data_IF_516338652380
#
_entry.id   IF_516338652380
#
_cell.length_a   1.000
_cell.length_b   1.000
_cell.length_c   1.000
_cell.angle_alpha   90.00
_cell.angle_beta   90.00
_cell.angle_gamma   90.00
#
_symmetry.space_group_name_H-M   'P 1'
#
loop_
_entity.id
_entity.type
_entity.pdbx_description
1 polymer ?
#
# COMPACT_ATOMS: atom_id res chain seq x y z
N UNK A 1 -0.86 7.82 4.27
CA UNK A 1 -1.14 6.11 5.02
C UNK A 1 -2.00 6.24 4.87
N UNK A 2 -3.26 6.50 5.30
CA UNK A 2 -4.43 6.53 5.33
C UNK A 2 -5.25 5.99 4.20
N UNK A 3 -4.61 6.41 2.89
CA UNK A 3 -5.18 5.55 1.89
C UNK A 3 -5.01 4.38 1.22
N UNK A 4 -4.03 3.45 2.17
CA UNK A 4 -3.40 2.46 2.19
C UNK A 4 -4.49 1.79 2.89
N UNK A 5 -4.58 2.14 3.78
CA UNK A 5 -5.61 1.46 5.26
C UNK A 5 -7.03 1.31 4.27
N UNK A 6 -7.50 2.45 4.00
CA UNK A 6 -8.98 2.37 3.36
C UNK A 6 -8.98 1.15 2.28
N UNK A 7 -7.84 1.14 1.36
CA UNK A 7 -7.91 0.66 0.46
C UNK A 7 -7.87 -1.33 0.51
N UNK A 8 -7.02 -1.55 1.68
CA UNK A 8 -7.36 -2.78 2.30
C UNK A 8 -8.15 -2.85 2.96
N UNK A 9 -9.04 -2.38 3.71
CA UNK A 9 -10.13 -2.76 4.50
C UNK A 9 -11.33 -2.79 3.49
N UNK A 10 -11.33 -1.98 2.51
CA UNK A 10 -12.65 -1.76 1.56
C UNK A 10 -12.13 -3.31 0.58
N UNK A 11 -11.05 -3.33 0.29
CA UNK A 11 -10.85 -4.90 -1.02
C UNK A 11 -10.97 -5.98 0.03
N UNK A 12 -11.26 -5.83 0.94
CA UNK A 12 -10.24 -7.04 2.12
C UNK A 12 -11.71 -8.51 1.59
N UNK A 13 -12.42 -8.00 1.80
CA UNK A 13 -13.99 -8.99 1.59
C UNK A 13 -13.95 -9.73 0.07
N UNK A 14 -13.58 -8.97 -0.30
CA UNK A 14 -13.82 -9.61 -2.19
C UNK A 14 -12.39 -10.69 -2.52
N UNK A 15 -11.26 -10.24 -1.62
CA UNK A 15 -9.66 -11.24 -2.19
C UNK A 15 -10.42 -12.43 -2.04
N UNK A 16 -11.03 -13.38 -1.38
CA UNK A 16 -11.06 -14.75 -1.47
C UNK A 16 -12.82 -15.09 -1.88
N UNK A 17 -13.78 -13.63 -2.16
CA UNK A 17 -15.11 -13.67 -2.33
C UNK A 17 -15.52 -13.56 -3.01
N UNK A 18 -16.99 -13.50 -3.42
CA UNK A 18 -17.53 -12.78 -4.61
C UNK A 18 -17.16 -11.77 -5.31
N UNK A 19 -16.54 -11.50 -6.36
CA UNK A 19 -16.64 -10.48 -7.57
C UNK A 19 -17.69 -9.37 -7.60
N UNK A 20 -16.75 -8.17 -7.07
CA UNK A 20 -17.35 -6.95 -6.85
C UNK A 20 -18.13 -6.17 -7.70
N UNK A 21 -19.57 -5.91 -7.56
CA UNK A 21 -20.47 -5.21 -8.87
C UNK A 21 -20.26 -3.58 -8.47
N UNK A 22 -20.53 -3.11 -9.51
CA UNK A 22 -20.72 -1.53 -9.13
C UNK A 22 -21.60 -1.03 -8.60
N UNK A 23 -20.72 -0.34 -7.50
CA UNK A 23 -22.09 0.60 -6.92
C UNK A 23 -21.65 -0.38 -5.09
N UNK A 24 -21.31 -1.14 -5.07
CA UNK A 24 -20.83 -1.63 -4.30
C UNK A 24 -20.45 -1.02 -2.59
N UNK A 25 -21.02 -0.71 -1.75
CA UNK A 25 -20.87 -0.50 -0.29
C UNK A 25 -19.44 -0.60 0.11
N UNK A 26 -18.83 0.60 0.09
CA UNK A 26 -17.44 0.68 0.48
C UNK A 26 -16.79 -0.16 2.02
N UNK A 27 -17.87 0.16 2.74
CA UNK A 27 -17.73 -0.57 4.43
C UNK A 27 -19.07 -1.40 4.36
N UNK A 28 -18.51 -2.50 4.99
CA UNK A 28 -19.70 -3.16 5.95
C UNK A 28 -19.22 -3.97 6.67
N UNK A 29 -19.75 -4.76 7.46
CA UNK A 29 -19.36 -5.59 8.85
C UNK A 29 -18.59 -6.34 8.39
N UNK A 30 -18.54 -7.35 7.19
CA UNK A 30 -17.59 -7.92 7.06
C UNK A 30 -16.38 -7.77 6.31
N UNK A 31 -16.28 -6.31 6.32
CA UNK A 31 -14.87 -6.16 6.07
C UNK A 31 -13.79 -5.63 7.09
N UNK A 32 -12.55 -6.22 7.39
CA UNK A 32 -11.71 -5.73 8.06
C UNK A 32 -10.32 -5.33 7.64
N UNK A 33 -9.17 -4.49 8.38
CA UNK A 33 -7.65 -4.99 7.87
C UNK A 33 -7.08 -6.47 8.07
N UNK A 34 -6.32 -6.21 7.23
CA UNK A 34 -5.65 -7.25 6.76
C UNK A 34 -4.15 -7.34 7.04
N UNK A 35 -2.91 -7.86 6.35
CA UNK A 35 -1.51 -8.01 6.28
C UNK A 35 -1.43 -6.89 5.95
N UNK A 36 -1.89 -6.11 4.52
CA UNK A 36 -1.38 -4.84 4.33
C UNK A 36 -1.40 -4.18 5.29
N UNK A 37 -2.61 -3.70 5.62
CA UNK A 37 -2.77 -2.80 6.67
C UNK A 37 -1.77 -2.19 8.15
N UNK A 38 -1.69 -4.08 8.83
CA UNK A 38 -0.64 -4.39 9.82
C UNK A 38 0.91 -4.19 9.00
N UNK A 39 1.30 -4.31 7.87
CA UNK A 39 2.72 -4.38 7.98
C UNK A 39 3.00 -2.82 7.24
N UNK A 40 1.60 -1.95 7.00
CA UNK A 40 1.76 -0.60 6.76
C UNK A 40 2.47 -0.29 8.02
N UNK A 41 1.52 0.03 9.24
CA UNK A 41 1.53 0.20 10.54
C UNK A 41 2.87 -0.11 11.04
N UNK A 42 3.78 -1.20 10.61
CA UNK A 42 4.91 -1.80 10.85
C UNK A 42 5.99 -0.88 10.43
N UNK A 43 5.68 -0.65 8.95
CA UNK A 43 6.74 0.26 8.84
C UNK A 43 6.53 1.77 9.35
N UNK A 44 5.68 2.20 9.26
CA UNK A 44 5.34 3.37 9.96
C UNK A 44 5.84 3.50 11.08
N UNK A 45 5.76 2.35 12.16
CA UNK A 45 6.32 2.50 13.79
C UNK A 45 7.92 2.21 13.17
N UNK A 46 8.39 1.65 12.45
CA UNK A 46 9.88 1.68 12.35
C UNK A 46 10.30 2.74 12.05
N UNK A 47 9.99 3.93 11.15
CA UNK A 47 10.12 5.30 10.88
C UNK A 47 10.21 5.86 11.84
N UNK A 48 9.07 6.33 12.71
CA UNK A 48 8.98 7.10 13.69
C UNK A 48 9.75 7.20 14.76
N UNK A 49 9.94 5.75 15.20
CA UNK A 49 10.45 5.55 16.44
C UNK A 49 11.51 4.93 16.42
N UNK A 50 12.55 5.22 14.81
CA UNK A 50 13.49 4.85 15.01
C UNK A 50 13.89 3.28 14.35
N UNK A 51 12.76 2.42 14.91
CA UNK A 51 13.34 0.85 15.00
C UNK A 51 13.81 0.00 13.80
N UNK A 52 14.53 -0.67 13.63
CA UNK A 52 14.84 -1.50 12.58
C UNK A 52 13.10 -2.22 11.78
N UNK A 53 13.72 -2.73 10.33
CA UNK A 53 12.16 -2.31 10.04
C UNK A 53 11.80 -3.92 9.97
N UNK A 54 13.12 -4.92 10.21
CA UNK A 54 12.73 -6.47 10.57
C UNK A 54 11.90 -6.22 11.29
N UNK A 55 12.89 -5.88 12.69
CA UNK A 55 12.05 -6.27 14.46
C UNK A 55 10.94 -5.61 14.30
N UNK A 56 10.57 -4.48 13.39
CA UNK A 56 8.99 -3.71 13.59
C UNK A 56 8.02 -4.62 13.05
N UNK A 57 8.74 -5.20 11.99
CA UNK A 57 7.53 -6.56 10.92
C UNK A 57 7.12 -7.37 11.87
N UNK A 58 8.35 -8.22 12.63
CA UNK A 58 8.32 -9.05 13.54
C UNK A 58 7.16 -9.41 14.48
N UNK A 59 7.50 -7.59 15.47
CA UNK A 59 6.63 -7.54 16.42
C UNK A 59 5.44 -7.54 15.98
N UNK A 60 4.74 -6.43 15.04
CA UNK A 60 3.11 -6.10 14.30
C UNK A 60 2.71 -7.54 13.74
N UNK A 61 3.24 -8.42 13.04
CA UNK A 61 2.96 -9.41 12.32
C UNK A 61 2.79 -10.44 13.56
N UNK A 62 3.56 -11.06 14.54
CA UNK A 62 3.48 -11.74 15.56
C UNK A 62 2.56 -11.30 16.56
N UNK A 63 2.46 -10.14 16.65
CA UNK A 63 0.95 -9.53 17.51
C UNK A 63 -0.46 -9.77 16.80
N UNK A 64 -0.79 -9.86 15.91
CA UNK A 64 -1.62 -10.10 15.01
C UNK A 64 -1.20 -11.14 13.86
N UNK A 65 -1.52 -12.53 14.45
CA UNK A 65 -0.86 -13.64 14.05
C UNK A 65 -1.84 -14.22 12.88
N UNK A 66 -3.26 -13.90 13.04
CA UNK A 66 -4.23 -14.05 11.99
C UNK A 66 -5.44 -13.15 11.76
N UNK A 67 -4.53 -12.34 10.72
CA UNK A 67 -5.29 -11.46 9.98
C UNK A 67 -6.65 -12.17 9.14
N UNK A 68 -7.88 -11.08 9.01
CA UNK A 68 -8.49 -11.49 7.46
C UNK A 68 -7.58 -11.98 6.35
N UNK A 69 -7.63 -12.82 5.59
CA UNK A 69 -7.11 -13.35 4.40
C UNK A 69 -5.56 -14.10 5.08
N UNK A 70 -4.99 -13.74 6.02
CA UNK A 70 -3.73 -14.81 6.72
C UNK A 70 -2.66 -14.33 5.73
N UNK A 71 -1.31 -14.17 6.27
CA UNK A 71 0.14 -13.60 5.57
C UNK A 71 0.09 -14.58 4.29
N UNK A 72 0.50 -14.33 3.74
CA UNK A 72 1.16 -14.82 2.15
C UNK A 72 2.03 -16.07 2.45
N UNK A 73 2.17 -17.87 2.26
CA UNK A 73 3.02 -18.21 2.70
C UNK A 73 4.19 -18.61 3.03
N UNK A 74 5.38 -17.39 2.26
CA UNK A 74 6.17 -17.40 2.29
C UNK A 74 6.76 -16.45 3.73
N UNK A 75 6.21 -15.52 3.65
CA UNK A 75 5.96 -14.12 4.38
C UNK A 75 5.41 -14.81 5.90
N UNK A 76 4.38 -15.65 6.13
CA UNK A 76 4.15 -16.24 7.54
C UNK A 76 5.24 -17.52 7.85
N UNK A 77 6.52 -18.15 7.17
CA UNK A 77 6.92 -18.52 7.06
C UNK A 77 8.35 -17.74 7.64
N UNK A 78 8.44 -16.52 7.21
CA UNK A 78 9.78 -15.77 7.90
C UNK A 78 9.05 -15.07 8.68
N UNK A 79 8.01 -14.72 9.49
CA UNK A 79 7.19 -14.29 10.85
C UNK A 79 7.42 -15.20 11.90
N UNK A 80 7.19 -16.80 11.30
CA UNK A 80 7.48 -17.63 12.24
C UNK A 80 9.30 -18.00 12.33
N UNK A 81 9.92 -17.54 11.97
CA UNK A 81 11.09 -18.31 12.05
C UNK A 81 11.99 -17.70 13.36
N UNK A 82 12.96 -18.47 13.38
CA UNK A 82 14.14 -18.03 15.03
C UNK A 82 14.76 -16.90 14.16
N UNK A 83 15.05 -16.92 12.96
CA UNK A 83 16.31 -16.20 12.33
C UNK A 83 15.73 -16.12 11.00
N UNK A 84 15.14 -15.37 10.55
CA UNK A 84 14.34 -14.66 9.75
C UNK A 84 15.47 -14.23 8.44
N UNK A 85 15.64 -14.69 7.28
CA UNK A 85 16.19 -14.20 6.32
C UNK A 85 15.47 -13.62 5.15
N UNK A 86 15.60 -13.17 4.41
CA UNK A 86 15.09 -12.67 3.12
C UNK A 86 15.15 -14.04 1.97
N UNK A 87 13.77 -13.86 1.72
CA UNK A 87 13.47 -15.13 0.77
C UNK A 87 13.06 -14.86 -0.67
N UNK A 88 14.08 -14.12 -1.20
CA UNK A 88 14.14 -13.64 -2.98
C UNK A 88 12.59 -13.80 -3.30
N UNK A 89 12.06 -13.15 -2.25
CA UNK A 89 10.27 -12.99 -3.03
C UNK A 89 9.94 -11.16 -4.01
N UNK A 90 9.46 -12.19 -4.62
CA UNK A 90 9.05 -10.60 -5.77
C UNK A 90 7.29 -10.43 -5.64
N UNK A 91 6.70 -10.87 -4.37
CA UNK A 91 5.37 -10.59 -4.04
C UNK A 91 5.42 -9.21 -4.05
N UNK A 92 3.84 -8.44 -4.08
CA UNK A 92 3.63 -7.18 -3.49
C UNK A 92 3.28 -6.75 -2.60
N UNK A 93 3.48 -7.74 -1.45
CA UNK A 93 4.10 -7.08 0.16
C UNK A 93 4.89 -6.65 -0.01
N UNK A 94 5.88 -5.77 -0.39
CA UNK A 94 7.05 -4.94 -0.18
C UNK A 94 6.04 -3.82 -0.71
N UNK A 95 5.12 -3.70 -1.75
CA UNK A 95 4.81 -2.31 -2.21
C UNK A 95 3.62 -2.46 -1.59
N UNK A 96 2.93 -2.79 -1.04
CA UNK A 96 1.66 -2.82 -0.17
C UNK A 96 1.87 -1.68 1.12
N UNK A 97 3.12 -1.75 1.70
CA UNK A 97 3.06 -1.52 3.12
C UNK A 97 3.71 -0.10 2.91
N UNK A 98 4.54 -0.21 1.37
CA UNK A 98 5.74 1.71 1.72
C UNK A 98 5.22 2.26 2.02
N UNK A 99 4.18 3.03 2.00
CA UNK A 99 3.35 4.36 1.96
C UNK A 99 4.16 5.24 2.81
N UNK A 100 4.46 4.67 3.57
CA UNK A 100 4.84 5.78 5.25
C UNK A 100 6.32 6.39 4.33
N UNK A 101 6.97 5.85 4.11
CA UNK A 101 8.26 5.93 3.46
C UNK A 101 7.82 6.75 2.47
N UNK A 102 6.99 7.20 1.39
CA UNK A 102 6.98 8.07 0.33
C UNK A 102 6.06 9.28 0.96
N UNK A 103 5.74 9.28 2.25
CA UNK A 103 5.53 10.46 3.43
C UNK A 103 6.33 11.01 4.30
N UNK A 104 7.22 10.33 4.90
CA UNK A 104 7.63 10.90 5.90
C UNK A 104 9.69 11.29 5.63
N UNK A 105 9.59 11.05 4.08
CA UNK A 105 11.24 11.36 3.66
C UNK A 105 10.50 12.36 2.46
N UNK A 106 11.63 13.64 2.35
CA UNK A 106 11.40 14.52 1.96
C UNK A 106 12.59 14.94 0.69
N UNK A 107 13.79 13.84 0.89
CA UNK A 107 14.90 13.64 -0.16
C UNK A 107 14.61 12.60 -0.90
N UNK A 108 14.57 12.79 -2.28
CA UNK A 108 13.94 11.34 -3.25
C UNK A 108 15.52 10.15 -2.92
N UNK A 109 16.32 10.35 -2.46
CA UNK A 109 17.39 9.89 -2.30
C UNK A 109 17.35 8.93 -1.22
N UNK A 110 16.25 9.38 -0.18
CA UNK A 110 16.61 8.83 1.22
C UNK A 110 14.86 8.16 0.79
N UNK A 111 13.97 8.12 0.05
CA UNK A 111 12.53 7.79 -0.44
C UNK A 111 13.45 6.72 -0.76
N UNK A 112 14.40 6.27 -2.13
CA UNK A 112 14.64 5.30 -2.78
C UNK A 112 15.29 3.97 -1.84
N UNK A 113 16.29 4.79 -1.13
CA UNK A 113 16.92 3.79 -0.24
C UNK A 113 16.14 3.22 1.17
N UNK A 114 15.41 4.09 1.88
CA UNK A 114 14.57 3.62 2.76
C UNK A 114 13.16 2.62 2.12
N UNK A 115 12.70 3.08 1.15
CA UNK A 115 11.94 1.75 0.53
C UNK A 115 12.77 0.54 -0.15
N UNK A 116 14.09 0.73 -0.30
CA UNK A 116 14.88 -0.73 -0.31
C UNK A 116 15.01 -1.35 0.56
N UNK A 117 15.40 -0.33 1.79
CA UNK A 117 15.51 -1.22 3.36
C UNK A 117 14.84 -1.73 3.64
N UNK A 118 13.54 -1.10 3.53
CA UNK A 118 11.55 -1.64 4.28
C UNK A 118 11.34 -3.20 3.38
N UNK A 119 12.00 -3.09 2.13
CA UNK A 119 11.64 -4.21 0.83
C UNK A 119 12.87 -5.61 1.53
N UNK A 120 14.11 -5.38 1.49
CA UNK A 120 14.71 -6.43 1.35
C UNK A 120 14.76 -7.35 2.57
N UNK A 121 14.35 -6.67 3.82
CA UNK A 121 14.20 -7.76 4.91
C UNK A 121 13.50 -9.15 4.75
N UNK A 122 12.48 -9.10 3.85
CA UNK A 122 11.53 -10.18 3.23
C UNK A 122 11.52 -10.11 1.65
N UNK A 123 11.72 -9.36 0.94
CA UNK A 123 11.22 -8.84 -0.26
C UNK A 123 12.72 -8.50 -1.03
N UNK A 124 13.67 -9.46 -1.10
CA UNK A 124 14.88 -8.84 -2.14
C UNK A 124 15.45 -9.77 -3.07
N UNK A 125 14.49 -9.94 -3.71
CA UNK A 125 14.63 -9.86 -5.31
C UNK A 125 13.94 -8.67 -5.54
N UNK A 126 14.84 -8.19 -7.09
CA UNK A 126 15.26 -6.94 -7.83
C UNK A 126 13.55 -6.31 -7.85
N UNK A 127 12.61 -7.29 -8.19
CA UNK A 127 11.12 -6.77 -8.50
C UNK A 127 10.20 -6.49 -7.57
N UNK A 128 10.71 -7.18 -6.40
CA UNK A 128 10.28 -6.99 -4.77
C UNK A 128 10.87 -5.81 -4.59
N UNK A 129 12.14 -5.46 -4.50
CA UNK A 129 12.31 -4.09 -4.11
C UNK A 129 12.09 -2.71 -5.19
N UNK A 130 12.09 -3.31 -6.51
CA UNK A 130 11.50 -2.03 -7.53
C UNK A 130 10.01 -1.88 -7.60
N UNK A 131 9.25 -2.60 -7.15
CA UNK A 131 7.66 -2.36 -6.37
C UNK A 131 7.94 -1.25 -5.54
N UNK A 132 8.22 -1.56 -4.31
CA UNK A 132 8.31 -0.87 -3.12
C UNK A 132 9.18 0.57 -3.41
N UNK A 133 9.97 0.89 -4.38
CA UNK A 133 11.12 1.70 -4.47
C UNK A 133 9.78 2.72 -5.57
N UNK A 134 8.94 1.92 -6.60
CA UNK A 134 8.18 2.81 -7.84
C UNK A 134 6.84 3.35 -6.42
N UNK A 135 6.22 2.28 -5.54
CA UNK A 135 5.27 3.36 -5.02
C UNK A 135 5.57 4.35 -3.83
N UNK A 136 6.52 4.23 -3.61
CA UNK A 136 7.03 5.32 -2.30
C UNK A 136 7.37 6.72 -2.75
N UNK A 137 8.28 6.33 -4.50
CA UNK A 137 8.55 7.67 -5.26
C UNK A 137 7.35 8.26 -5.81
N UNK A 138 6.28 7.03 -6.04
CA UNK A 138 5.25 8.04 -6.87
C UNK A 138 4.24 8.71 -5.91
N UNK A 139 4.53 8.59 -4.74
CA UNK A 139 4.13 8.88 -3.66
C UNK A 139 4.79 10.30 -3.08
N UNK A 140 5.82 10.27 -3.40
CA UNK A 140 6.80 11.27 -2.72
C UNK A 140 6.78 12.48 -4.16
N UNK A 141 6.42 11.96 -5.40
CA UNK A 141 6.71 13.17 -6.57
C UNK A 141 4.92 13.85 -6.48
N UNK A 142 3.78 12.90 -6.24
CA UNK A 142 2.96 13.72 -5.96
C UNK A 142 2.19 14.81 -5.18
N UNK A 143 3.26 14.07 -3.74
CA UNK A 143 3.37 15.60 -2.59
C UNK A 143 3.93 16.59 -2.41
N UNK A 144 5.56 15.92 -3.21
CA UNK A 144 6.25 17.13 -2.61
C UNK A 144 6.51 18.05 -3.79
N UNK A 145 6.62 17.31 -5.31
CA UNK A 145 6.52 18.29 -6.92
C UNK A 145 5.65 18.47 -7.58
N UNK A 146 4.09 18.35 -6.69
CA UNK A 146 2.75 18.45 -7.24
C UNK A 146 2.99 17.75 -8.92
N UNK A 147 3.21 16.80 -9.41
CA UNK A 147 3.60 16.15 -10.48
C UNK A 147 1.82 15.48 -10.93
N UNK A 148 1.95 16.10 -12.22
CA UNK A 148 0.55 15.61 -13.16
C UNK A 148 0.73 13.72 -13.04
N UNK A 149 -0.42 13.18 -12.94
CA UNK A 149 -0.72 11.76 -13.25
C UNK A 149 -0.34 11.62 -14.57
N UNK A 150 0.16 12.20 -15.61
CA UNK A 150 0.87 12.09 -16.99
C UNK A 150 2.61 12.09 -16.52
N UNK A 151 2.68 12.78 -15.54
CA UNK A 151 3.83 12.99 -15.43
C UNK A 151 4.39 12.07 -14.92
N UNK A 152 3.52 11.03 -13.36
CA UNK A 152 3.83 10.10 -12.97
C UNK A 152 4.14 8.98 -13.70
N UNK A 153 3.01 8.31 -14.40
CA UNK A 153 2.96 7.52 -15.52
C UNK A 153 4.40 8.11 -16.39
N UNK A 154 5.01 8.92 -17.07
CA UNK A 154 5.66 9.12 -17.98
C UNK A 154 7.04 8.27 -17.32
N UNK A 155 6.94 8.46 -15.94
CA UNK A 155 8.70 8.63 -14.88
C UNK A 155 8.33 6.94 -14.47
N UNK A 156 7.18 6.81 -14.11
CA UNK A 156 7.00 4.97 -13.83
C UNK A 156 7.51 3.69 -15.05
N UNK A 157 6.91 4.47 -16.25
CA UNK A 157 7.71 3.76 -17.49
C UNK A 157 8.72 3.94 -17.82
N UNK A 158 9.89 5.18 -17.16
CA UNK A 158 10.96 5.31 -17.89
C UNK A 158 11.96 4.64 -17.00
N UNK A 159 11.72 4.88 -15.60
CA UNK A 159 12.53 4.70 -14.25
C UNK A 159 12.46 3.22 -13.73
N UNK A 160 11.11 2.47 -13.72
CA UNK A 160 10.55 1.11 -13.31
C UNK A 160 10.02 0.09 -14.19
N UNK A 161 10.04 0.65 -15.62
CA UNK A 161 9.77 -0.42 -16.53
C UNK A 161 8.38 -0.41 -16.80
N UNK A 162 7.75 -0.54 -16.08
CA UNK A 162 6.05 -0.78 -15.56
C UNK A 162 5.29 -0.07 -16.76
N UNK A 163 4.54 -0.81 -17.01
CA UNK A 163 3.64 -0.49 -18.74
C UNK A 163 2.27 -0.53 -17.92
N UNK A 164 1.69 0.26 -17.76
CA UNK A 164 0.42 0.48 -17.06
C UNK A 164 -0.71 0.12 -18.44
N UNK A 165 -1.37 -1.16 -17.94
CA UNK A 165 -2.10 -1.95 -18.91
C UNK A 165 -3.77 -1.39 -18.92
N UNK A 166 -3.93 -1.37 -20.00
CA UNK A 166 -5.22 -0.52 -20.06
C UNK A 166 -6.66 -1.48 -19.34
N UNK A 167 -7.33 -0.23 -18.60
CA UNK A 167 -8.72 -0.99 -17.48
C UNK A 167 -9.46 -1.82 -18.10
N UNK A 168 -9.44 -2.41 -19.30
CA UNK A 168 -10.15 -3.62 -19.73
C UNK A 168 -9.54 -4.86 -19.61
N UNK A 169 -8.55 -4.67 -20.05
CA UNK A 169 -7.29 -5.71 -19.73
C UNK A 169 -7.36 -5.94 -18.38
N UNK A 170 -7.16 -5.43 -17.28
CA UNK A 170 -7.20 -5.64 -15.76
C UNK A 170 -8.27 -6.54 -15.32
N UNK A 171 -9.43 -5.93 -15.66
CA UNK A 171 -11.09 -5.93 -15.36
C UNK A 171 -11.15 -7.66 -16.35
N UNK A 172 -10.63 -8.04 -17.27
CA UNK A 172 -10.66 -9.00 -18.15
C UNK A 172 -9.44 -10.35 -17.18
N UNK A 173 -8.73 -10.10 -16.95
CA UNK A 173 -7.33 -10.73 -15.85
C UNK A 173 -8.24 -11.21 -15.30
N UNK A 174 -9.02 -10.20 -14.14
CA UNK A 174 -9.72 -10.62 -12.82
C UNK A 174 -10.65 -11.42 -13.12
N UNK A 175 -11.62 -11.33 -14.02
CA UNK A 175 -12.85 -11.96 -14.49
C UNK A 175 -12.19 -13.54 -14.42
N UNK A 176 -11.47 -13.79 -15.12
CA UNK A 176 -10.77 -15.27 -15.49
C UNK A 176 -10.41 -15.87 -14.04
N UNK A 177 -10.29 -15.57 -12.90
CA UNK A 177 -10.31 -15.62 -11.92
C UNK A 177 -8.47 -15.62 -11.69
N UNK A 178 -8.04 -14.81 -12.06
CA UNK A 178 -6.25 -14.59 -11.79
C UNK A 178 -5.97 -13.99 -10.41
N UNK A 179 -4.89 -14.30 -10.03
CA UNK A 179 -4.70 -13.78 -8.66
C UNK A 179 -3.45 -13.12 -8.99
N UNK A 180 -3.25 -12.05 -8.97
CA UNK A 180 -2.07 -10.97 -9.13
C UNK A 180 -1.15 -10.94 -7.97
N UNK A 181 -0.24 -11.64 -7.46
CA UNK A 181 0.26 -11.70 -6.28
C UNK A 181 1.86 -10.86 -6.24
N UNK A 182 2.18 -10.53 -7.45
CA UNK A 182 3.64 -10.25 -7.66
C UNK A 182 3.54 -8.66 -8.12
N UNK A 183 4.87 -7.83 -7.74
CA UNK A 183 4.78 -6.34 -7.80
C UNK A 183 4.97 -6.07 -9.45
N UNK A 184 5.38 -7.08 -10.29
CA UNK A 184 5.12 -6.90 -11.34
C UNK A 184 3.85 -7.10 -12.18
N UNK A 185 2.92 -7.35 -11.58
CA UNK A 185 1.29 -7.16 -12.00
C UNK A 185 0.40 -6.51 -11.43
N UNK A 186 0.89 -6.43 -10.32
CA UNK A 186 -0.29 -6.08 -8.91
C UNK A 186 0.14 -4.03 -8.85
N UNK A 187 1.12 -3.61 -8.82
CA UNK A 187 1.47 -2.50 -9.27
C UNK A 187 1.32 -1.64 -10.00
N UNK A 188 1.63 -2.24 -11.48
CA UNK A 188 1.32 -1.31 -13.04
C UNK A 188 -0.45 -1.33 -12.57
N UNK A 189 -1.42 -2.49 -11.95
CA UNK A 189 -2.71 -2.66 -12.37
C UNK A 189 -3.13 -1.66 -11.50
N UNK A 190 -2.66 -1.08 -10.15
CA UNK A 190 -3.32 -0.23 -9.21
C UNK A 190 -2.23 1.14 -9.44
N UNK A 191 -1.98 1.29 -10.07
CA UNK A 191 -1.04 2.09 -10.51
C UNK A 191 -2.03 2.86 -12.05
N UNK A 192 -2.67 2.32 -12.53
CA UNK A 192 -3.78 2.36 -13.57
C UNK A 192 -5.37 2.69 -13.41
N UNK A 193 -5.40 2.27 -12.18
CA UNK A 193 -6.71 2.29 -11.50
C UNK A 193 -6.52 3.52 -11.09
N UNK A 194 -5.34 4.48 -10.25
CA UNK A 194 -5.43 5.75 -9.82
C UNK A 194 -5.11 6.22 -11.25
N UNK A 195 -4.77 6.25 -12.24
CA UNK A 195 -4.55 7.24 -13.28
C UNK A 195 -5.94 7.47 -14.28
N UNK A 196 -6.77 6.46 -14.03
CA UNK A 196 -8.22 6.48 -14.78
C UNK A 196 -9.23 7.09 -13.45
N UNK A 197 -9.06 7.21 -12.56
CA UNK A 197 -10.07 8.06 -11.59
C UNK A 197 -9.99 9.27 -11.25
N UNK A 198 -10.89 9.89 -11.10
CA UNK A 198 -11.27 11.35 -10.87
C UNK A 198 -10.94 11.52 -9.67
N UNK A 199 -11.12 10.65 -8.54
CA UNK A 199 -11.17 11.11 -7.25
C UNK A 199 -10.72 10.08 -6.57
N UNK A 200 -10.68 10.24 -5.41
CA UNK A 200 -9.97 9.03 -3.89
C UNK A 200 -10.69 7.59 -3.71
N UNK A 201 -12.17 8.20 -3.98
CA UNK A 201 -12.92 6.97 -3.28
C UNK A 201 -13.34 6.36 -4.90
N UNK A 202 -13.29 7.08 -5.97
CA UNK A 202 -13.24 6.11 -7.18
C UNK A 202 -12.13 5.24 -7.56
N UNK A 203 -10.68 5.91 -7.33
CA UNK A 203 -9.80 5.18 -7.32
C UNK A 203 -9.81 3.79 -6.37
N UNK A 204 -10.35 3.75 -5.41
CA UNK A 204 -10.65 2.62 -4.73
C UNK A 204 -11.24 1.62 -5.49
N UNK A 205 -12.57 2.38 -6.07
CA UNK A 205 -13.81 1.21 -6.11
C UNK A 205 -13.41 0.44 -7.49
N UNK A 206 -12.42 1.23 -8.75
CA UNK A 206 -11.83 1.11 -9.60
C UNK A 206 -10.82 -0.24 -9.34
N UNK A 207 -9.68 -0.30 -8.11
CA UNK A 207 -9.12 -1.49 -8.02
C UNK A 207 -9.74 -2.28 -7.24
N UNK A 208 -10.99 -2.60 -6.72
CA UNK A 208 -11.63 -3.29 -6.25
C UNK A 208 -12.17 -4.16 -7.07
N UNK A 209 -12.98 -3.27 -8.23
CA UNK A 209 -13.40 -4.32 -9.30
C UNK A 209 -12.41 -4.49 -9.76
N UNK A 210 -11.77 -4.80 -10.10
CA UNK A 210 -10.24 -5.50 -11.04
C UNK A 210 -10.57 -6.92 -10.51
N UNK A 211 -11.30 -7.06 -9.58
CA UNK A 211 -10.95 -8.54 -9.22
C UNK A 211 -9.80 -9.33 -8.48
N UNK A 212 -9.48 -10.29 -8.44
CA UNK A 212 -8.01 -10.99 -8.06
C UNK A 212 -7.75 -10.39 -6.42
N UNK A 213 -6.35 -9.91 -6.52
CA UNK A 213 -5.76 -9.86 -5.24
C UNK A 213 -6.55 -7.87 -4.87
N UNK A 214 -7.57 -7.84 -4.44
CA UNK A 214 -8.45 -6.93 -3.93
C UNK A 214 -8.26 -5.85 -3.38
N UNK A 215 -7.72 -6.36 -2.23
CA UNK A 215 -7.29 -5.54 -0.53
C UNK A 215 -5.81 -4.95 -1.06
N UNK A 216 -4.71 -5.92 -1.57
CA UNK A 216 -2.96 -5.03 -2.20
C UNK A 216 -3.47 -4.40 -2.92
N UNK A 217 -4.24 -4.17 -4.12
CA UNK A 217 -4.51 -3.40 -5.03
C UNK A 217 -4.97 -2.00 -4.69
N UNK A 218 -6.25 -2.49 -4.04
CA UNK A 218 -6.97 -1.01 -3.59
C UNK A 218 -6.06 -0.61 -2.06
N UNK A 219 -5.21 -0.98 -1.42
CA UNK A 219 -4.21 -0.57 -0.85
C UNK A 219 -2.77 0.36 -1.52
N UNK A 220 -2.65 -0.34 -2.67
CA UNK A 220 -1.72 0.36 -3.15
C UNK A 220 -1.99 2.02 -4.57
N UNK A 221 -3.22 1.36 -4.44
CA UNK A 221 -4.03 2.01 -5.36
C UNK A 221 -4.51 3.54 -4.07
N UNK A 222 -4.43 3.35 -3.74
CA UNK A 222 -5.35 4.13 -2.27
C UNK A 222 -3.93 4.88 -1.99
N UNK A 223 -2.82 4.47 -1.43
CA UNK A 223 -1.58 4.90 -0.56
C UNK A 223 -1.39 5.95 -2.40
N UNK A 224 -1.49 5.55 -2.90
CA UNK A 224 -0.71 6.91 -4.13
C UNK A 224 -2.47 8.21 -4.43
N UNK A 225 -3.45 7.45 -4.63
CA UNK A 225 -4.21 8.44 -4.05
C UNK A 225 -4.41 9.19 -3.68
N UNK A 226 -4.14 8.84 -1.91
CA UNK A 226 -4.04 9.86 -0.89
C UNK A 226 -2.93 11.27 -0.85
N UNK A 227 -2.45 10.77 -1.63
CA UNK A 227 -0.84 11.74 -2.26
C UNK A 227 -1.20 13.00 -3.48
N UNK A 228 -2.61 12.60 -3.80
CA UNK A 228 -3.29 13.13 -5.27
C UNK A 228 -4.71 14.34 -4.88
N UNK A 229 -5.13 12.84 -4.27
CA UNK A 229 -6.71 13.75 -4.37
C UNK A 229 -7.18 13.94 -2.49
N UNK A 230 -7.76 14.52 -1.98
CA UNK A 230 -8.23 15.05 -0.90
C UNK A 230 -9.38 14.01 -0.29
N UNK A 231 -9.09 12.79 0.41
CA UNK A 231 -9.46 11.89 1.12
C UNK A 231 -10.97 12.54 2.20
N UNK A 232 -12.00 12.02 1.66
CA UNK A 232 -12.99 12.53 2.66
C UNK A 232 -13.30 12.24 3.54
N UNK A 233 -13.87 13.03 4.79
CA UNK A 233 -13.36 12.90 5.85
C UNK A 233 -14.21 11.73 6.73
N UNK A 234 -15.84 11.55 5.84
CA UNK A 234 -16.16 10.52 6.62
C UNK A 234 -15.82 9.06 5.77
N UNK A 235 -15.12 8.91 4.64
CA UNK A 235 -14.26 7.58 4.33
C UNK A 235 -13.04 7.66 5.61
N UNK A 236 -12.40 8.09 6.25
CA UNK A 236 -11.36 8.28 7.07
C UNK A 236 -11.98 7.62 8.39
N UNK A 237 -13.34 8.63 8.84
CA UNK A 237 -14.05 8.40 10.00
C UNK A 237 -14.09 6.88 9.98
N UNK A 238 -14.79 6.28 8.99
CA UNK A 238 -15.17 4.94 8.68
C UNK A 238 -14.22 3.68 8.96
N UNK A 239 -13.29 4.38 8.21
CA UNK A 239 -11.54 3.18 8.15
C UNK A 239 -11.43 3.59 9.67
N UNK A 240 -10.89 4.01 10.27
CA UNK A 240 -10.30 4.21 11.44
C UNK A 240 -11.02 3.44 12.64
N UNK A 241 -12.76 3.55 12.32
CA UNK A 241 -13.37 2.82 13.54
C UNK A 241 -13.08 0.57 13.00
N UNK A 242 -12.45 0.89 12.33
CA UNK A 242 -11.94 -1.19 12.43
C UNK A 242 -10.09 -1.12 13.05
N UNK A 243 -9.92 -0.16 13.31
CA UNK A 243 -8.72 -0.20 14.06
C UNK A 243 -8.45 -0.24 15.50
N UNK A 244 -7.45 -1.07 15.32
CA UNK A 244 -7.39 -0.89 17.00
C UNK A 244 -6.50 -0.40 17.76
N UNK A 245 -6.72 0.13 18.89
CA UNK A 245 -5.85 1.16 19.52
C UNK A 245 -4.67 1.76 19.53
N UNK A 246 -3.42 0.79 19.54
CA UNK A 246 -2.07 0.94 19.08
C UNK A 246 -2.12 1.15 17.73
N UNK A 247 -2.90 0.47 16.70
CA UNK A 247 -2.38 1.17 15.31
C UNK A 247 -3.57 2.38 15.12
N UNK A 248 -4.01 3.06 15.77
CA UNK A 248 -4.62 4.25 16.05
C UNK A 248 -3.70 5.30 16.56
N UNK A 249 -2.95 4.58 17.69
CA UNK A 249 -1.56 5.71 18.30
C UNK A 249 -0.44 5.85 16.98
N UNK A 250 0.10 4.86 16.58
CA UNK A 250 1.20 4.87 15.00
C UNK A 250 0.31 6.00 14.06
N UNK A 251 -1.02 5.61 13.90
CA UNK A 251 -1.18 6.49 12.80
C UNK A 251 -1.65 8.19 13.17
N UNK A 252 -2.31 8.19 14.19
CA UNK A 252 -2.00 9.55 14.97
C UNK A 252 -0.28 9.96 15.40
N UNK A 253 0.89 9.72 15.60
CA UNK A 253 2.03 10.00 15.43
C UNK A 253 2.39 10.43 13.74
N UNK A 254 1.83 9.36 13.02
CA UNK A 254 2.16 9.80 11.76
C UNK A 254 1.93 10.90 11.26
N UNK A 255 0.60 11.41 11.14
CA UNK A 255 -0.01 12.75 10.55
C UNK A 255 0.25 13.84 11.75
N UNK A 256 1.11 13.84 12.99
CA UNK A 256 1.67 14.70 13.64
C UNK A 256 2.98 14.98 12.83
N UNK A 257 3.88 14.28 12.77
CA UNK A 257 5.15 14.17 12.31
C UNK A 257 5.35 14.79 10.73
N UNK A 258 4.10 14.62 9.81
CA UNK A 258 3.74 15.29 8.85
C UNK A 258 3.28 16.62 8.85
N UNK A 259 2.52 17.02 10.03
CA UNK A 259 1.99 18.69 10.06
C UNK A 259 3.34 19.47 10.01
N UNK A 260 4.35 18.36 11.40
CA UNK A 260 5.53 19.62 12.19
C UNK A 260 6.35 19.76 10.98
N UNK A 261 6.07 18.83 10.10
CA UNK A 261 7.36 19.10 8.98
C UNK A 261 7.01 20.01 7.79
N UNK A 262 5.58 20.28 7.67
CA UNK A 262 4.92 21.59 6.73
C UNK A 262 4.93 22.59 7.44
N UNK A 263 4.78 22.45 9.08
CA UNK A 263 4.84 23.65 9.83
C UNK A 263 6.86 24.69 9.67
N UNK A 264 7.31 23.74 9.89
CA UNK A 264 8.93 24.43 9.91
C UNK A 264 9.36 24.72 8.41
N UNK A 265 8.83 24.18 7.24
CA UNK A 265 9.31 25.22 6.06
C UNK A 265 8.09 26.35 5.69
N UNK A 266 7.75 26.57 6.70
CA UNK A 266 7.00 28.11 6.54
C UNK A 266 7.54 29.76 7.06
N UNK A 267 8.43 29.20 8.09
CA UNK A 267 9.70 30.24 8.64
C UNK A 267 10.95 29.99 8.20
#
# INVERSE_FOLDING_TARGET
MIGAIIGDIVGSRFEFGAAPQQGFELFTPDCSYTDDTICTIAIADAVLNERDYQESLLDWCRRYPDPMGGYGRRFYQWINSDNPQPTDSFGNGSAMRVSPIGWLFDEWEDVIEEAKKSAIVSHNHPEGIKGAQCIAEAICWLRLMRFSKSDVKRKVEKFFGYELPPMRDIKKIGSEGHFDRTCQETVPMALRCFMDANSFEETIRLAVLCDGDTDTKACIAGSVAEAYYPVPEWIIEKAISYLPDDMLIILGQFYERIQDSCGSKKG
#
